data_IF_789589232680
#
_entry.id   IF_789589232680
#
_cell.length_a   1.000
_cell.length_b   1.000
_cell.length_c   1.000
_cell.angle_alpha   90.00
_cell.angle_beta   90.00
_cell.angle_gamma   90.00
#
_symmetry.space_group_name_H-M   'P 1'
#
loop_
_entity.id
_entity.type
_entity.pdbx_description
1 polymer ?
#
# COMPACT_ATOMS: atom_id res chain seq x y z
N UNK A 1 -32.42 -25.46 22.13
CA UNK A 1 -30.94 -24.92 21.98
C UNK A 1 -31.06 -23.62 21.92
N UNK A 2 -30.58 -23.18 23.23
CA UNK A 2 -30.97 -21.54 23.69
C UNK A 2 -29.93 -20.16 22.75
N UNK A 3 -30.64 -19.59 22.06
CA UNK A 3 -30.70 -18.49 21.30
C UNK A 3 -29.52 -17.58 22.30
N UNK A 4 -28.13 -17.44 22.77
CA UNK A 4 -27.90 -16.69 23.88
C UNK A 4 -27.72 -15.19 22.57
N UNK A 5 -28.46 -14.36 23.68
CA UNK A 5 -28.36 -12.68 23.45
C UNK A 5 -27.18 -11.92 23.16
N UNK A 6 -27.35 -11.57 21.50
CA UNK A 6 -26.41 -10.87 21.08
C UNK A 6 -26.45 -9.57 21.93
N UNK A 7 -24.52 -9.42 21.78
CA UNK A 7 -24.64 -8.31 22.56
C UNK A 7 -25.45 -6.36 21.94
N UNK A 8 -25.95 -5.69 22.78
CA UNK A 8 -26.39 -4.50 22.12
C UNK A 8 -26.07 -3.68 22.20
N UNK A 9 -25.70 -2.63 21.60
CA UNK A 9 -25.20 -1.30 21.46
C UNK A 9 -24.91 -0.29 22.71
N UNK A 10 -25.77 -0.83 23.76
CA UNK A 10 -26.03 -0.19 24.99
C UNK A 10 -25.19 -0.90 25.91
N UNK A 11 -24.63 -2.06 25.55
CA UNK A 11 -23.96 -2.82 26.35
C UNK A 11 -22.60 -2.98 25.84
N UNK A 12 -21.55 -2.37 24.91
CA UNK A 12 -20.29 -2.04 24.54
C UNK A 12 -19.77 -1.34 24.67
N UNK A 13 -19.95 0.09 25.26
CA UNK A 13 -19.51 1.51 26.12
C UNK A 13 -19.04 1.00 27.23
N UNK A 14 -19.29 -0.14 27.87
CA UNK A 14 -18.77 -0.60 29.66
C UNK A 14 -17.72 -2.06 28.94
N UNK A 15 -17.00 -2.01 28.20
CA UNK A 15 -16.07 -2.98 27.45
C UNK A 15 -15.16 -2.64 27.27
N UNK A 16 -14.10 -3.02 27.85
CA UNK A 16 -12.90 -2.54 26.97
C UNK A 16 -12.51 -3.47 25.68
N UNK A 17 -11.55 -2.64 24.75
CA UNK A 17 -11.43 -2.97 23.36
C UNK A 17 -10.78 -4.72 23.26
N UNK A 18 -10.50 -5.42 24.71
CA UNK A 18 -9.72 -6.50 24.86
C UNK A 18 -10.49 -7.33 24.79
N UNK A 19 -12.02 -6.95 25.79
CA UNK A 19 -13.24 -7.70 25.57
C UNK A 19 -13.59 -7.91 24.60
N UNK A 20 -14.26 -6.69 23.66
CA UNK A 20 -14.61 -6.96 22.65
C UNK A 20 -14.13 -8.12 21.89
N UNK A 21 -12.98 -7.66 21.41
CA UNK A 21 -11.92 -8.35 20.16
C UNK A 21 -11.66 -10.04 20.40
N UNK A 22 -11.81 -10.49 21.91
CA UNK A 22 -11.65 -11.62 22.71
C UNK A 22 -12.75 -12.69 22.10
N UNK A 23 -13.94 -11.87 21.78
CA UNK A 23 -15.45 -12.42 21.80
C UNK A 23 -15.66 -12.40 20.14
N UNK A 24 -14.37 -12.04 19.37
CA UNK A 24 -14.62 -11.89 18.02
C UNK A 24 -14.29 -13.63 17.63
N UNK A 25 -13.53 -14.17 18.58
CA UNK A 25 -13.41 -15.45 18.13
C UNK A 25 -14.42 -16.67 18.37
N UNK A 26 -15.57 -16.19 18.37
CA UNK A 26 -16.69 -16.96 18.60
C UNK A 26 -17.63 -17.08 16.90
N UNK A 27 -17.04 -16.00 16.34
CA UNK A 27 -17.26 -16.04 14.64
C UNK A 27 -16.14 -16.31 14.07
N UNK A 28 -15.90 -17.43 13.28
CA UNK A 28 -14.99 -17.79 12.17
C UNK A 28 -14.15 -16.49 11.30
N UNK A 29 -14.26 -15.24 11.85
CA UNK A 29 -13.92 -13.60 10.88
C UNK A 29 -12.81 -14.00 11.38
N UNK A 30 -12.08 -14.14 9.81
CA UNK A 30 -10.91 -13.77 9.96
C UNK A 30 -10.52 -12.40 10.83
N UNK A 31 -9.44 -12.21 11.42
CA UNK A 31 -9.47 -10.72 12.34
C UNK A 31 -9.31 -9.56 10.75
N UNK A 32 -9.38 -8.44 10.71
CA UNK A 32 -9.35 -7.33 10.03
C UNK A 32 -8.13 -7.36 9.43
N UNK A 33 -7.75 -7.80 8.19
CA UNK A 33 -6.44 -7.39 7.47
C UNK A 33 -6.93 -6.23 7.77
N UNK A 34 -6.21 -5.21 8.03
CA UNK A 34 -6.10 -3.64 8.16
C UNK A 34 -5.02 -3.75 6.62
N UNK A 35 -5.79 -3.41 5.40
CA UNK A 35 -4.88 -3.52 3.90
C UNK A 35 -4.45 -2.12 4.03
N UNK A 36 -4.93 -1.38 4.60
CA UNK A 36 -4.27 0.03 4.87
C UNK A 36 -3.63 0.75 6.13
N UNK A 37 -2.47 0.89 6.12
CA UNK A 37 -1.08 1.54 7.14
C UNK A 37 -1.58 3.22 6.88
N UNK A 38 -2.03 3.97 7.97
CA UNK A 38 -1.90 5.76 7.32
C UNK A 38 -0.22 5.46 7.75
N UNK A 39 -0.06 6.68 6.77
CA UNK A 39 1.40 7.48 6.98
C UNK A 39 1.34 8.84 7.34
N UNK A 40 0.76 9.06 7.34
CA UNK A 40 0.19 10.85 8.06
C UNK A 40 0.30 11.18 9.44
N UNK A 41 -0.03 12.49 9.64
CA UNK A 41 0.08 13.00 11.08
C UNK A 41 -1.66 12.93 10.94
N UNK A 42 -2.53 13.32 12.52
CA UNK A 42 -4.26 13.50 12.98
C UNK A 42 -4.37 14.72 12.04
N UNK A 43 -3.45 15.44 12.00
CA UNK A 43 -3.78 17.03 11.36
C UNK A 43 -3.47 16.91 9.74
N UNK A 44 -2.81 16.02 9.42
CA UNK A 44 -2.39 16.35 7.76
C UNK A 44 -3.89 16.82 7.15
N UNK A 45 -3.82 17.65 5.91
CA UNK A 45 -4.79 18.11 5.02
C UNK A 45 -4.80 16.77 3.93
N UNK A 46 -3.55 15.87 3.89
CA UNK A 46 -3.21 14.76 2.97
C UNK A 46 -3.79 13.26 3.81
N UNK A 47 -4.72 12.32 3.28
CA UNK A 47 -5.23 11.08 3.40
C UNK A 47 -3.92 10.43 2.99
N UNK A 48 -2.75 10.10 3.75
CA UNK A 48 -1.48 9.21 3.37
C UNK A 48 -1.50 7.85 3.72
N UNK A 49 -1.91 6.80 3.12
CA UNK A 49 -2.12 5.25 2.90
C UNK A 49 -0.86 4.31 2.50
N UNK A 50 -0.17 3.21 3.30
CA UNK A 50 0.40 2.52 2.52
C UNK A 50 -0.98 1.55 2.69
N UNK A 51 -0.96 0.67 1.51
CA UNK A 51 -1.12 -0.64 1.05
C UNK A 51 -0.81 -1.84 1.05
N UNK A 52 -1.12 -3.00 1.24
CA UNK A 52 -0.74 -3.98 1.61
C UNK A 52 -0.07 -4.75 -0.08
N UNK A 53 -0.53 -4.03 -0.81
CA UNK A 53 0.09 -4.55 -1.97
C UNK A 53 1.26 -3.63 -2.05
N UNK A 54 1.67 -2.54 -1.26
CA UNK A 54 2.64 -2.20 -1.47
C UNK A 54 3.28 -0.57 -1.62
N UNK A 55 1.76 -0.26 -2.16
CA UNK A 55 1.28 1.04 -3.00
C UNK A 55 0.75 2.07 -1.86
N UNK A 56 1.45 3.47 -2.25
CA UNK A 56 0.72 4.30 -1.79
C UNK A 56 -0.16 5.74 -2.32
N UNK A 57 -1.21 5.87 -1.35
CA UNK A 57 -1.74 6.83 -1.92
C UNK A 57 -2.09 8.07 -1.19
N UNK A 58 -2.14 9.28 -1.88
CA UNK A 58 -2.06 10.10 -0.95
C UNK A 58 -3.88 10.82 -1.36
N UNK A 59 -4.54 11.20 -0.96
CA UNK A 59 -5.78 11.96 -1.11
C UNK A 59 -5.85 13.04 -0.42
N UNK A 60 -6.27 14.38 -0.81
CA UNK A 60 -6.25 15.82 -0.16
C UNK A 60 -7.68 15.70 0.53
N UNK A 61 -7.68 15.88 1.70
CA UNK A 61 -9.64 16.22 2.36
C UNK A 61 -10.04 17.19 2.05
N UNK A 62 -11.28 17.38 1.41
CA UNK A 62 -12.15 18.17 0.86
C UNK A 62 -12.66 18.52 1.83
N UNK A 63 -12.61 19.85 2.66
CA UNK A 63 -13.01 20.67 3.61
C UNK A 63 -14.73 20.44 3.72
N UNK A 64 -15.22 20.78 2.57
CA UNK A 64 -16.66 21.34 2.42
C UNK A 64 -17.70 19.81 1.72
N UNK A 65 -17.35 19.17 1.88
CA UNK A 65 -18.51 18.00 1.48
C UNK A 65 -19.86 18.50 1.75
N UNK A 66 -20.61 18.56 1.52
CA UNK A 66 -21.87 18.86 2.49
C UNK A 66 -22.53 17.63 3.25
N UNK A 67 -22.73 17.29 4.31
CA UNK A 67 -23.56 15.89 4.58
C UNK A 67 -24.61 15.44 4.15
N UNK A 68 -25.41 16.37 3.79
CA UNK A 68 -26.14 15.65 2.58
C UNK A 68 -25.68 16.67 0.96
N UNK A 69 -25.21 15.74 0.37
CA UNK A 69 -24.75 16.53 -1.53
C UNK A 69 -24.17 15.42 -2.19
N UNK A 70 -23.45 16.18 -2.86
CA UNK A 70 -22.74 15.30 -4.53
C UNK A 70 -21.26 14.47 -3.94
N UNK A 71 -21.95 13.39 -3.81
CA UNK A 71 -20.76 12.78 -3.25
C UNK A 71 -19.87 11.84 -4.72
N UNK A 72 -20.23 12.46 -6.06
CA UNK A 72 -19.96 12.90 -6.89
C UNK A 72 -17.89 13.54 -6.95
N UNK A 73 -18.37 14.18 -6.53
CA UNK A 73 -16.63 15.18 -5.76
C UNK A 73 -15.29 14.53 -5.30
N UNK A 74 -15.87 13.46 -3.95
CA UNK A 74 -14.47 12.93 -3.80
C UNK A 74 -14.07 11.58 -5.28
N UNK A 75 -15.06 11.25 -6.07
CA UNK A 75 -14.75 10.23 -6.98
C UNK A 75 -14.05 10.89 -8.72
N UNK A 76 -14.12 12.45 -8.39
CA UNK A 76 -13.53 13.23 -9.68
C UNK A 76 -11.88 13.77 -8.99
N UNK A 77 -11.74 13.41 -7.96
CA UNK A 77 -10.71 13.89 -6.92
C UNK A 77 -9.54 13.09 -7.49
N UNK A 78 -8.54 13.69 -7.62
CA UNK A 78 -6.84 13.00 -8.39
C UNK A 78 -6.19 12.22 -7.10
N UNK A 79 -5.77 11.34 -7.04
CA UNK A 79 -5.49 10.57 -5.98
C UNK A 79 -3.65 10.75 -6.68
N UNK A 80 -2.96 10.76 -5.45
CA UNK A 80 -1.72 10.29 -6.33
C UNK A 80 -1.29 9.34 -6.04
N UNK A 81 -0.75 8.25 -6.71
CA UNK A 81 0.20 6.92 -6.44
C UNK A 81 1.65 6.95 -6.54
N UNK A 82 1.54 5.60 -5.91
CA UNK A 82 2.82 5.22 -5.92
C UNK A 82 3.33 3.80 -6.09
N UNK A 83 3.34 3.33 -6.80
CA UNK A 83 2.91 1.45 -6.80
C UNK A 83 4.13 1.14 -7.72
N UNK A 84 4.22 -0.16 -7.15
CA UNK A 84 5.35 -1.31 -7.30
C UNK A 84 4.55 -2.30 -8.59
N UNK A 85 5.85 -3.07 -8.94
CA UNK A 85 5.70 -3.75 -9.68
C UNK A 85 7.32 -5.02 -9.48
N UNK A 86 7.57 -5.94 -9.34
CA UNK A 86 8.87 -6.75 -8.73
C UNK A 86 9.03 -7.53 -9.83
N UNK A 87 10.33 -7.97 -10.06
CA UNK A 87 11.49 -8.73 -10.51
C UNK A 87 11.60 -8.20 -11.97
N UNK A 88 12.21 -9.40 -12.62
CA UNK A 88 12.33 -9.11 -14.15
C UNK A 88 11.46 -9.41 -15.25
N UNK A 89 10.94 -10.37 -14.90
CA UNK A 89 9.05 -11.09 -15.16
C UNK A 89 8.60 -10.04 -14.11
N UNK A 90 7.55 -8.76 -14.86
CA UNK A 90 7.26 -7.91 -13.60
C UNK A 90 5.59 -8.32 -13.15
N UNK A 91 5.65 -8.21 -11.85
CA UNK A 91 5.06 -8.79 -11.22
C UNK A 91 4.14 -7.68 -10.13
N UNK A 92 2.69 -7.22 -9.85
CA UNK A 92 2.41 -6.52 -8.90
C UNK A 92 2.28 -7.27 -7.53
N UNK A 93 2.82 -6.99 -6.38
CA UNK A 93 2.80 -7.45 -4.86
C UNK A 93 1.37 -7.95 -4.73
N UNK A 94 1.29 -9.53 -4.40
CA UNK A 94 -0.12 -10.19 -3.74
C UNK A 94 0.03 -9.55 -2.00
N UNK A 95 -1.32 -8.73 -2.24
CA UNK A 95 -1.16 -8.14 -0.74
C UNK A 95 -1.30 -9.08 0.16
N UNK A 96 -1.64 -10.42 0.50
CA UNK A 96 -1.46 -11.72 1.03
C UNK A 96 0.02 -12.27 1.28
N UNK A 97 0.55 -11.56 0.60
CA UNK A 97 2.20 -12.04 0.83
C UNK A 97 2.85 -11.32 1.67
N UNK A 98 2.42 -9.81 1.72
CA UNK A 98 2.85 -8.77 2.20
C UNK A 98 2.94 -8.97 3.57
N UNK A 99 3.90 -8.25 4.15
CA UNK A 99 4.30 -8.19 6.21
C UNK A 99 4.24 -6.38 6.04
N UNK A 100 3.13 -6.18 6.79
CA UNK A 100 3.63 -4.78 7.29
C UNK A 100 3.21 -4.57 8.55
N UNK A 101 4.13 -3.38 9.13
CA UNK A 101 4.27 -3.12 10.62
C UNK A 101 4.45 -1.50 10.32
N UNK A 102 4.24 -0.88 11.87
CA UNK A 102 4.55 0.54 11.79
C UNK A 102 5.89 0.47 13.33
N UNK A 103 6.82 1.25 12.82
CA UNK A 103 7.73 1.05 13.62
C UNK A 103 7.33 2.10 14.92
N UNK A 104 8.28 1.02 16.15
CA UNK A 104 7.78 1.38 17.42
C UNK A 104 8.05 2.87 18.07
N UNK A 105 7.21 3.44 18.63
CA UNK A 105 8.00 4.75 19.22
C UNK A 105 8.16 5.70 18.39
N UNK A 106 8.30 5.63 16.73
CA UNK A 106 8.48 6.86 15.85
C UNK A 106 7.38 7.63 15.59
N UNK A 107 7.14 8.29 14.51
CA UNK A 107 6.50 9.09 13.41
C UNK A 107 5.65 8.04 12.61
N UNK A 108 4.73 8.09 11.93
CA UNK A 108 4.41 7.06 10.96
C UNK A 108 4.96 6.65 10.20
N UNK A 109 6.24 5.69 10.49
CA UNK A 109 7.25 4.91 9.75
C UNK A 109 6.52 3.58 9.44
N UNK A 110 5.92 3.04 8.10
CA UNK A 110 5.68 2.04 7.65
C UNK A 110 6.73 1.02 7.06
N UNK A 111 6.86 -0.63 7.61
CA UNK A 111 8.25 -0.91 7.35
C UNK A 111 6.75 -2.43 6.18
N UNK A 112 7.64 -2.72 5.05
CA UNK A 112 6.82 -3.62 4.43
C UNK A 112 7.94 -4.27 3.93
N UNK A 113 7.50 -5.51 4.21
CA UNK A 113 8.09 -7.00 3.35
C UNK A 113 7.31 -7.52 2.51
N UNK A 114 7.99 -8.17 1.56
CA UNK A 114 7.72 -9.18 0.31
C UNK A 114 8.47 -10.31 -0.08
N UNK A 115 8.02 -11.37 0.23
CA UNK A 115 9.10 -12.51 -0.88
C UNK A 115 9.08 -13.18 -1.31
N UNK A 116 9.46 -13.39 -2.13
CA UNK A 116 9.41 -14.30 -3.88
C UNK A 116 10.76 -14.61 -4.44
N UNK A 117 10.91 -15.60 -5.26
CA UNK A 117 11.62 -16.43 -5.64
C UNK A 117 13.19 -16.27 -4.97
N UNK A 118 13.10 -16.37 -3.92
CA UNK A 118 14.54 -16.07 -2.73
C UNK A 118 14.92 -15.29 -2.85
N UNK A 119 14.40 -13.98 -3.44
CA UNK A 119 14.12 -12.71 -2.82
C UNK A 119 13.45 -12.05 -2.23
N UNK A 120 13.99 -11.20 -1.33
CA UNK A 120 13.23 -10.57 0.36
C UNK A 120 13.47 -8.60 -0.36
N UNK A 121 12.38 -8.22 -0.74
CA UNK A 121 12.17 -6.82 -1.37
C UNK A 121 11.74 -6.37 0.31
N UNK A 122 12.50 -5.23 1.15
CA UNK A 122 12.03 -4.40 2.03
C UNK A 122 12.20 -3.21 1.83
N UNK A 123 11.21 -2.34 2.46
CA UNK A 123 10.61 -1.14 1.88
C UNK A 123 10.70 -0.56 3.40
N UNK A 124 10.68 0.68 3.76
CA UNK A 124 10.88 1.87 4.47
C UNK A 124 10.00 2.91 3.80
N UNK A 125 8.58 2.89 4.47
CA UNK A 125 7.69 4.17 4.30
C UNK A 125 7.36 5.13 5.19
N UNK A 126 7.93 6.83 4.92
CA UNK A 126 7.69 7.50 5.71
C UNK A 126 7.01 9.23 5.24
N UNK A 127 6.19 9.31 5.84
CA UNK A 127 5.42 10.79 4.87
C UNK A 127 5.80 11.57 6.71
N UNK A 128 6.43 12.94 6.16
CA UNK A 128 6.76 14.26 6.82
C UNK A 128 6.11 15.14 6.48
N UNK A 129 5.41 16.57 6.93
CA UNK A 129 5.08 17.47 6.64
C UNK A 129 6.32 18.54 6.48
N UNK A 130 6.42 19.40 5.61
CA UNK A 130 7.65 20.43 5.71
C UNK A 130 7.34 21.64 5.70
N UNK A 131 5.97 22.15 5.18
CA UNK A 131 5.57 22.82 5.84
C UNK A 131 3.65 22.57 5.51
N UNK A 132 2.55 23.67 5.75
CA UNK A 132 1.67 23.74 5.81
C UNK A 132 0.99 23.28 4.95
N UNK A 133 1.98 23.09 3.77
CA UNK A 133 1.03 23.02 2.61
C UNK A 133 1.67 22.09 1.59
N UNK A 134 2.88 21.10 2.41
CA UNK A 134 3.49 20.45 1.95
C UNK A 134 3.63 19.16 2.44
N UNK A 135 3.62 17.94 2.04
CA UNK A 135 4.54 17.06 3.05
C UNK A 135 5.54 15.76 1.69
N UNK A 136 6.65 15.79 2.18
CA UNK A 136 7.54 14.94 1.64
C UNK A 136 6.94 13.46 2.12
N UNK A 137 6.84 12.43 1.29
CA UNK A 137 6.62 10.79 0.99
C UNK A 137 7.89 10.86 0.61
N UNK A 138 8.76 9.69 1.56
CA UNK A 138 10.44 9.09 1.46
C UNK A 138 9.87 7.69 1.32
N UNK A 139 10.25 6.76 0.81
CA UNK A 139 10.25 5.25 0.18
C UNK A 139 11.79 5.16 0.12
N UNK A 140 11.87 4.05 0.71
CA UNK A 140 13.37 3.43 1.04
C UNK A 140 13.22 1.82 0.83
N UNK A 141 13.65 1.48 -0.54
CA UNK A 141 13.60 0.04 -0.65
C UNK A 141 14.99 -0.57 -0.57
N UNK A 142 15.46 -1.59 -0.08
CA UNK A 142 16.09 -2.70 0.06
C UNK A 142 15.94 -4.23 -0.81
N UNK A 143 17.16 -4.55 -1.01
CA UNK A 143 16.89 -5.94 -1.80
C UNK A 143 17.77 -6.93 -1.82
N UNK A 144 17.27 -8.03 -0.82
CA UNK A 144 18.15 -8.82 -0.51
C UNK A 144 17.78 -10.30 -1.10
N UNK A 145 19.10 -10.82 -1.67
CA UNK A 145 19.52 -12.58 -2.37
C UNK A 145 19.39 -13.34 -1.37
N UNK A 146 18.30 -14.01 -1.02
CA UNK A 146 18.48 -15.45 -0.45
C UNK A 146 18.92 -16.53 -0.81
N UNK A 147 19.15 -16.55 -2.13
CA UNK A 147 19.47 -17.88 -2.63
C UNK A 147 20.56 -18.01 -1.99
N UNK A 148 21.02 -19.42 -2.49
CA UNK A 148 22.47 -19.82 -2.84
C UNK A 148 23.66 -19.60 -3.88
N UNK A 149 22.87 -18.72 -4.98
CA UNK A 149 23.55 -18.08 -5.95
C UNK A 149 23.48 -16.90 -6.87
N UNK A 150 23.78 -15.90 -6.92
CA UNK A 150 23.79 -14.26 -7.18
C UNK A 150 22.90 -14.22 -8.13
N UNK A 151 21.82 -13.55 -7.88
CA UNK A 151 20.71 -13.27 -9.06
C UNK A 151 20.64 -11.84 -8.63
N UNK A 152 20.30 -10.86 -9.85
CA UNK A 152 19.43 -10.12 -10.48
C UNK A 152 18.07 -9.64 -9.48
N UNK A 153 17.88 -8.69 -8.80
CA UNK A 153 16.64 -8.77 -9.05
C UNK A 153 16.05 -7.27 -9.33
N UNK A 154 14.40 -7.24 -9.72
CA UNK A 154 14.21 -5.77 -10.23
C UNK A 154 13.67 -5.28 -9.44
N UNK A 155 13.03 -3.32 -9.52
CA UNK A 155 12.16 -3.16 -8.59
C UNK A 155 11.74 -1.81 -9.74
N UNK A 156 10.49 -2.19 -10.14
CA UNK A 156 9.80 -1.36 -10.63
C UNK A 156 8.91 -0.08 -9.81
N UNK A 157 9.05 1.03 -10.45
CA UNK A 157 8.00 1.89 -9.31
C UNK A 157 7.59 2.21 -10.42
N UNK A 158 6.53 3.25 -10.39
CA UNK A 158 5.29 3.80 -11.07
C UNK A 158 4.55 5.12 -10.32
N UNK A 159 4.61 5.92 -10.54
CA UNK A 159 4.52 7.31 -10.09
C UNK A 159 2.85 7.89 -10.50
N UNK A 160 1.95 8.16 -10.30
CA UNK A 160 0.96 8.35 -11.05
C UNK A 160 -0.14 9.51 -10.11
N UNK A 161 -0.73 9.89 -11.42
CA UNK A 161 -2.27 10.95 -10.90
C UNK A 161 -3.25 10.22 -11.70
N UNK A 162 -4.15 9.40 -10.72
CA UNK A 162 -5.65 9.10 -11.15
C UNK A 162 -6.99 9.42 -10.37
N UNK A 163 -7.43 9.66 -11.44
CA UNK A 163 -9.06 9.62 -10.19
C UNK A 163 -9.96 8.79 -9.37
N UNK A 164 -10.08 9.09 -8.40
CA UNK A 164 -10.20 7.87 -7.10
C UNK A 164 -11.19 6.79 -7.90
N UNK A 165 -12.14 7.16 -8.57
CA UNK A 165 -13.23 6.55 -9.33
C UNK A 165 -12.52 5.36 -10.00
N UNK A 166 -11.04 5.36 -10.60
CA UNK A 166 -10.81 4.41 -11.93
C UNK A 166 -9.61 3.37 -11.33
N UNK A 167 -9.07 3.79 -10.01
CA UNK A 167 -8.02 3.19 -8.93
C UNK A 167 -8.97 2.14 -8.09
N UNK A 168 -9.94 3.33 -7.37
CA UNK A 168 -10.55 2.53 -6.19
C UNK A 168 -11.36 1.39 -6.21
N UNK A 169 -12.34 0.34 -5.97
CA UNK A 169 -13.36 -0.46 -5.94
C UNK A 169 -14.16 0.14 -4.18
N UNK A 170 -15.02 0.99 -4.29
CA UNK A 170 -15.78 1.83 -2.84
C UNK A 170 -16.72 0.60 -2.56
N UNK A 171 -17.34 -0.63 -2.47
CA UNK A 171 -18.05 -1.29 -2.89
C UNK A 171 -18.31 -2.68 -2.25
N UNK A 172 -18.44 -3.46 -1.38
CA UNK A 172 -18.33 -4.65 -0.61
C UNK A 172 -17.39 -5.45 -1.29
N UNK A 173 -16.63 -5.34 -2.20
CA UNK A 173 -15.72 -5.89 -2.71
C UNK A 173 -13.95 -6.08 -1.64
N UNK A 174 -13.50 -7.26 -1.36
CA UNK A 174 -12.66 -7.55 -0.53
C UNK A 174 -11.41 -6.83 -1.23
N UNK A 175 -10.14 -6.09 -0.71
CA UNK A 175 -9.15 -5.18 -1.15
C UNK A 175 -8.50 -6.45 -2.19
N UNK A 176 -8.25 -5.39 -3.24
CA UNK A 176 -8.02 -6.16 -4.37
C UNK A 176 -7.11 -5.23 -5.65
N UNK A 177 -5.87 -5.88 -5.41
CA UNK A 177 -4.68 -4.94 -6.31
C UNK A 177 -4.10 -5.84 -7.12
N UNK A 178 -3.97 -5.51 -8.68
CA UNK A 178 -3.54 -6.44 -9.78
C UNK A 178 -3.33 -5.11 -10.34
N UNK A 179 -2.66 -6.01 -11.63
CA UNK A 179 -2.26 -4.98 -12.91
C UNK A 179 -3.58 -3.86 -14.01
N UNK A 180 -4.53 -4.15 -13.05
CA UNK A 180 -5.62 -3.30 -13.84
C UNK A 180 -5.39 -2.23 -13.35
N UNK A 181 -4.99 -1.93 -11.88
CA UNK A 181 -4.45 -0.70 -11.41
C UNK A 181 -3.68 0.46 -12.06
N UNK A 182 -2.89 -0.34 -12.65
CA UNK A 182 -1.27 0.07 -13.48
C UNK A 182 -2.06 0.99 -14.95
N UNK A 183 -2.78 2.49 -14.74
CA UNK A 183 -3.75 3.03 -15.67
C UNK A 183 -2.42 3.98 -16.44
N UNK A 184 -2.74 4.03 -17.73
CA UNK A 184 -1.75 5.33 -18.01
C UNK A 184 -1.94 6.69 -17.60
N UNK A 185 -0.84 7.45 -17.50
CA UNK A 185 -0.38 8.43 -16.93
C UNK A 185 0.16 9.72 -17.37
N UNK A 186 -0.51 10.25 -18.55
CA UNK A 186 0.09 11.07 -19.64
C UNK A 186 0.69 13.02 -18.73
N UNK A 187 0.14 12.45 -17.57
CA UNK A 187 0.54 13.84 -17.19
C UNK A 187 1.89 13.76 -16.19
N UNK A 188 2.41 12.82 -15.91
CA UNK A 188 3.74 12.55 -15.80
C UNK A 188 4.74 12.31 -16.72
N UNK A 189 5.83 12.64 -16.39
CA UNK A 189 6.79 12.10 -17.14
C UNK A 189 8.23 12.09 -16.66
N UNK A 190 9.46 11.98 -17.25
CA UNK A 190 10.45 11.01 -16.33
C UNK A 190 11.98 11.35 -16.94
N UNK A 191 12.81 12.28 -16.30
CA UNK A 191 14.06 12.81 -17.33
C UNK A 191 14.95 12.82 -16.59
N UNK A 192 16.23 11.75 -16.53
CA UNK A 192 17.06 11.83 -15.66
C UNK A 192 16.75 10.84 -14.36
N UNK A 193 17.10 11.49 -13.48
CA UNK A 193 16.17 10.97 -12.07
C UNK A 193 15.40 11.72 -11.34
N UNK A 194 15.04 12.61 -11.77
CA UNK A 194 14.10 13.70 -12.15
C UNK A 194 12.52 13.40 -12.43
N UNK A 195 10.89 13.65 -11.56
CA UNK A 195 9.70 13.03 -11.89
C UNK A 195 9.19 14.34 -11.91
N UNK A 196 8.39 14.98 -13.30
CA UNK A 196 7.65 15.80 -13.64
C UNK A 196 6.11 15.48 -13.70
N UNK A 197 5.44 16.49 -12.92
CA UNK A 197 4.26 16.66 -13.04
C UNK A 197 3.97 17.77 -13.64
N UNK A 198 3.04 17.93 -15.06
CA UNK A 198 2.70 18.56 -15.63
C UNK A 198 3.81 20.12 -15.83
N UNK A 199 5.11 19.49 -15.98
CA UNK A 199 6.17 20.25 -16.04
C UNK A 199 7.02 21.08 -15.04
N UNK A 200 6.21 20.52 -14.11
CA UNK A 200 6.84 21.03 -12.51
C UNK A 200 7.48 19.55 -11.88
N UNK A 201 8.80 19.91 -11.81
CA UNK A 201 9.70 18.55 -10.60
C UNK A 201 8.67 18.64 -9.71
N UNK A 202 8.58 17.38 -9.14
CA UNK A 202 7.43 17.09 -8.12
C UNK A 202 8.55 15.93 -7.15
N UNK A 203 8.91 15.03 -7.88
CA UNK A 203 10.05 13.78 -7.30
C UNK A 203 11.11 13.67 -7.97
N UNK A 204 11.58 13.27 -7.28
CA UNK A 204 13.50 11.83 -7.46
C UNK A 204 13.53 11.18 -7.14
N UNK A 205 14.45 10.10 -8.11
CA UNK A 205 14.97 8.66 -7.59
C UNK A 205 16.13 8.95 -7.24
N UNK A 206 16.41 8.46 -5.99
CA UNK A 206 17.99 8.99 -5.23
C UNK A 206 18.12 7.43 -5.39
N UNK A 207 19.37 6.85 -6.29
CA UNK A 207 20.21 5.48 -6.40
C UNK A 207 20.75 5.43 -5.22
N UNK A 208 20.71 4.88 -4.58
CA UNK A 208 21.89 4.51 -3.46
C UNK A 208 23.15 3.43 -4.28
N UNK A 209 23.09 1.99 -4.10
CA UNK A 209 23.82 1.12 -4.55
C UNK A 209 23.23 0.22 -5.51
N UNK A 210 22.02 1.19 -6.18
CA UNK A 210 21.62 0.38 -7.10
C UNK A 210 21.44 1.52 -9.15
N UNK A 211 21.76 0.59 -9.36
CA UNK A 211 21.73 1.63 -10.91
C UNK A 211 20.03 1.48 -11.12
N UNK A 212 19.39 2.91 -11.17
CA UNK A 212 18.03 3.48 -12.04
C UNK A 212 18.47 3.88 -13.08
N UNK A 213 16.97 3.15 -13.77
CA UNK A 213 16.84 3.61 -15.74
C UNK A 213 15.52 3.50 -15.58
N UNK A 214 15.15 4.47 -16.42
CA UNK A 214 13.27 4.68 -16.87
C UNK A 214 13.01 3.42 -17.95
N UNK A 215 11.83 2.92 -17.55
CA UNK A 215 11.34 1.70 -18.56
C UNK A 215 10.51 2.73 -19.51
N UNK A 216 10.48 3.02 -20.90
CA UNK A 216 9.56 3.79 -21.67
C UNK A 216 8.56 2.99 -21.81
N UNK A 217 8.38 1.57 -21.54
CA UNK A 217 7.01 0.74 -21.87
C UNK A 217 7.43 -0.69 -21.18
N UNK A 218 6.69 -1.23 -20.56
CA UNK A 218 6.58 -2.46 -19.66
C UNK A 218 5.30 -3.55 -20.37
N UNK A 219 5.31 -4.29 -20.51
CA UNK A 219 4.24 -4.95 -20.95
C UNK A 219 4.23 -6.38 -20.07
N UNK A 220 3.20 -6.57 -19.13
CA UNK A 220 2.79 -7.16 -17.90
C UNK A 220 1.75 -8.40 -18.90
N UNK A 221 2.19 -9.74 -18.68
CA UNK A 221 1.05 -10.99 -19.03
C UNK A 221 0.53 -11.33 -17.77
N UNK A 222 -1.30 -11.22 -17.79
CA UNK A 222 -2.00 -11.29 -17.43
C UNK A 222 -2.05 -13.20 -16.35
N UNK A 223 -1.15 -13.79 -17.16
CA UNK A 223 -0.86 -15.36 -16.43
C UNK A 223 0.32 -15.29 -15.79
N UNK A 224 1.09 -14.54 -15.51
CA UNK A 224 2.19 -14.11 -14.61
C UNK A 224 2.04 -13.65 -13.13
N UNK A 225 0.51 -13.00 -13.24
CA UNK A 225 -0.28 -12.71 -11.94
C UNK A 225 -0.38 -14.15 -11.22
N UNK A 226 -1.03 -15.48 -12.24
CA UNK A 226 -1.70 -16.22 -11.20
C UNK A 226 -0.44 -17.45 -11.60
N UNK A 227 0.72 -16.91 -11.35
CA UNK A 227 2.01 -17.91 -10.85
C UNK A 227 2.47 -18.03 -9.76
N UNK A 228 1.65 -17.67 -8.38
CA UNK A 228 1.93 -17.88 -7.57
C UNK A 228 1.46 -19.09 -6.58
N UNK A 229 2.38 -19.83 -7.41
CA UNK A 229 2.79 -21.11 -7.51
C UNK A 229 3.58 -21.56 -6.03
N UNK A 230 3.71 -21.22 -4.88
CA UNK A 230 4.62 -21.70 -3.72
C UNK A 230 5.59 -22.31 -4.04
N UNK A 231 6.66 -21.69 -4.42
CA UNK A 231 8.39 -21.95 -3.93
C UNK A 231 8.03 -21.70 -2.41
N UNK A 232 8.11 -23.00 -1.26
CA UNK A 232 8.08 -23.62 0.12
C UNK A 232 9.16 -22.54 0.67
N UNK A 233 8.43 -21.27 0.62
CA UNK A 233 9.80 -20.14 1.65
C UNK A 233 9.19 -20.85 3.50
N UNK A 234 10.69 -21.49 4.21
CA UNK A 234 10.42 -22.22 5.89
C UNK A 234 9.56 -20.98 6.40
N UNK A 235 8.03 -21.59 6.59
CA UNK A 235 7.47 -20.73 7.65
C UNK A 235 7.82 -20.84 8.73
N UNK A 236 8.95 -20.49 9.70
CA UNK A 236 8.87 -19.85 10.80
C UNK A 236 8.39 -19.53 11.34
N UNK A 237 6.73 -20.52 12.16
CA UNK A 237 5.82 -19.63 12.86
C UNK A 237 6.61 -19.75 13.97
N UNK A 238 6.70 -18.38 14.81
CA UNK A 238 6.88 -18.26 16.15
C UNK A 238 5.43 -18.11 16.74
N UNK A 239 4.50 -19.38 17.35
CA UNK A 239 3.61 -18.78 18.01
C UNK A 239 4.08 -18.99 19.42
N UNK A 240 3.50 -17.62 19.28
CA UNK A 240 3.77 -16.91 21.17
C UNK A 240 2.18 -16.95 21.44
N UNK A 241 2.38 -17.38 22.68
CA UNK A 241 1.38 -17.47 23.80
C UNK A 241 0.98 -16.47 23.99
#
# INVERSE_FOLDING_TARGET
MKREILESYNTINSKTWSEILCKTQVFAWPPPVTVHLPLQTIHSPDLVHLDAALNVSRRRIINDIPFEGNWNVPKHTETFLVQFALDEQPFVPDWRLSKLSLEEGKYPIARAQYFAWDMLYDFTYTCCPVDDQQSLLWIEGSLSNEASVTQTGHVRTKVDFQYEADVFEYHYAPFWWDAKKWLPCEKVHLSGLDIYYQDTLFGRCVPGDFSCQWEAESHFQDDQYRQLGMGSAPMHNMRIL
#
